data_IF_582787314192
#
_entry.id   IF_582787314192
#
_cell.length_a   1.000
_cell.length_b   1.000
_cell.length_c   1.000
_cell.angle_alpha   90.00
_cell.angle_beta   90.00
_cell.angle_gamma   90.00
#
_symmetry.space_group_name_H-M   'P 1'
#
loop_
_entity.id
_entity.type
_entity.pdbx_description
1 polymer ?
#
# COMPACT_ATOMS: atom_id res chain seq x y z
N UNK A 1 16.35 4.89 -1.54
CA UNK A 1 16.01 4.86 0.48
C UNK A 1 17.24 4.16 0.86
N UNK A 2 18.12 4.88 1.87
CA UNK A 2 19.14 3.70 2.06
C UNK A 2 19.43 2.82 3.08
N UNK A 3 19.65 1.89 4.01
CA UNK A 3 19.03 1.24 4.82
C UNK A 3 19.15 1.69 6.14
N UNK A 4 20.10 2.54 6.04
CA UNK A 4 19.67 3.73 7.79
C UNK A 4 18.17 4.87 7.88
N UNK A 5 17.81 4.69 6.75
CA UNK A 5 16.22 5.59 6.38
C UNK A 5 15.23 4.88 6.69
N UNK A 6 15.45 3.24 6.10
CA UNK A 6 14.31 1.91 6.42
C UNK A 6 14.58 1.22 7.94
N UNK A 7 15.77 1.55 8.31
CA UNK A 7 15.37 1.23 9.84
C UNK A 7 15.20 2.48 10.83
N UNK A 8 15.71 3.76 10.10
CA UNK A 8 14.91 4.73 10.83
C UNK A 8 13.31 4.91 10.79
N UNK A 9 12.41 4.46 9.75
CA UNK A 9 11.07 4.72 9.49
C UNK A 9 11.05 3.13 10.27
N UNK A 10 11.28 2.10 10.08
CA UNK A 10 10.15 0.99 10.81
C UNK A 10 10.60 0.94 12.39
N UNK A 11 11.57 1.86 12.63
CA UNK A 11 11.40 2.00 14.68
C UNK A 11 10.28 3.27 15.06
N UNK A 12 9.96 4.10 13.32
CA UNK A 12 8.94 5.27 13.96
C UNK A 12 7.20 4.66 13.74
N UNK A 13 7.46 3.51 12.75
CA UNK A 13 6.24 2.93 12.66
C UNK A 13 6.15 1.60 14.32
N UNK A 14 6.99 1.80 14.76
CA UNK A 14 6.99 0.88 16.25
C UNK A 14 6.61 2.11 17.55
N UNK A 15 7.18 3.08 17.19
CA UNK A 15 6.48 4.47 18.22
C UNK A 15 5.36 4.94 18.12
N UNK A 16 4.89 4.56 19.12
CA UNK A 16 3.44 5.21 19.36
C UNK A 16 3.21 6.43 18.97
N UNK A 17 4.01 7.61 19.51
CA UNK A 17 3.91 9.25 19.53
C UNK A 17 4.22 9.36 18.01
N UNK A 18 5.07 8.73 17.02
CA UNK A 18 4.98 8.97 15.25
C UNK A 18 4.10 8.14 14.52
N UNK A 19 4.00 7.20 15.47
CA UNK A 19 1.79 7.05 14.58
C UNK A 19 0.90 7.51 14.71
N UNK A 20 0.70 8.18 16.14
CA UNK A 20 0.37 9.44 16.40
C UNK A 20 -0.19 10.29 15.11
N UNK A 21 1.18 10.97 14.82
CA UNK A 21 1.79 11.78 14.32
C UNK A 21 1.48 11.30 12.29
N UNK A 22 2.04 10.53 12.21
CA UNK A 22 1.35 9.76 10.91
C UNK A 22 -0.16 9.56 10.65
N UNK A 23 -0.66 9.38 11.30
CA UNK A 23 -1.86 8.75 11.24
C UNK A 23 -2.81 10.12 11.01
N UNK A 24 -2.45 11.40 12.03
CA UNK A 24 -3.57 13.21 11.85
C UNK A 24 -3.07 13.40 10.51
N UNK A 25 -1.76 13.19 10.11
CA UNK A 25 -1.38 13.54 8.37
C UNK A 25 -2.03 12.61 7.48
N UNK A 26 -2.16 11.04 7.86
CA UNK A 26 -2.70 10.70 6.49
C UNK A 26 -4.30 10.73 6.58
N UNK A 27 -5.17 11.36 8.04
CA UNK A 27 -6.19 11.70 8.26
C UNK A 27 -6.64 13.15 7.32
N UNK A 28 -5.52 13.99 6.94
CA UNK A 28 -6.27 15.21 6.69
C UNK A 28 -5.07 15.68 6.01
N UNK A 29 -3.92 15.45 5.34
CA UNK A 29 -3.00 15.66 4.64
C UNK A 29 -3.21 15.92 3.15
N UNK A 30 -2.69 16.84 2.53
CA UNK A 30 -2.84 17.54 0.89
C UNK A 30 -1.46 17.68 0.22
N UNK A 31 -0.71 18.01 0.98
CA UNK A 31 0.47 18.27 1.00
C UNK A 31 1.89 16.97 0.09
N UNK A 32 0.70 16.04 0.25
CA UNK A 32 1.44 14.73 -0.57
C UNK A 32 0.51 13.76 -1.32
N UNK A 33 0.91 12.87 -2.02
CA UNK A 33 0.13 12.17 -2.61
C UNK A 33 -0.60 10.65 -1.57
N UNK A 34 -1.47 11.33 -1.23
CA UNK A 34 -2.41 10.34 0.24
C UNK A 34 -3.27 9.41 -0.27
N UNK A 35 -2.86 8.10 -0.67
CA UNK A 35 -3.89 7.21 -1.27
C UNK A 35 -5.15 6.88 -0.32
N UNK A 36 -4.65 6.38 0.82
CA UNK A 36 -5.37 6.23 1.80
C UNK A 36 -6.89 6.94 1.91
N UNK A 37 -6.46 7.97 1.75
CA UNK A 37 -7.63 9.61 1.95
C UNK A 37 -8.11 9.27 0.47
N UNK A 38 -8.26 9.00 -0.54
CA UNK A 38 -8.39 9.06 -1.61
C UNK A 38 -8.98 7.73 -1.86
N UNK A 39 -8.90 6.74 -1.89
CA UNK A 39 -9.57 5.58 -2.11
C UNK A 39 -9.80 4.67 -0.92
N UNK A 40 -9.67 4.72 0.42
CA UNK A 40 -9.96 3.97 1.43
C UNK A 40 -9.10 2.61 1.50
N UNK A 41 -9.28 2.19 2.25
CA UNK A 41 -8.10 1.04 2.90
C UNK A 41 -8.60 -0.12 2.47
N UNK A 42 -9.71 -0.37 2.34
CA UNK A 42 -10.56 -1.36 1.38
C UNK A 42 -9.80 -1.81 -0.08
N UNK A 43 -9.89 -0.34 -0.84
CA UNK A 43 -9.23 -0.38 -2.01
C UNK A 43 -7.50 -0.35 -2.23
N UNK A 44 -6.76 -0.27 -0.55
CA UNK A 44 -5.39 -1.14 -0.88
C UNK A 44 -4.75 -2.16 -0.55
N UNK A 45 -4.42 -3.12 -1.07
CA UNK A 45 -4.34 -4.27 -1.55
C UNK A 45 -2.40 -4.50 -1.04
N UNK A 46 -2.00 -5.43 -0.17
CA UNK A 46 -0.92 -5.78 0.20
C UNK A 46 -0.51 -6.80 -0.87
N UNK A 47 0.32 -6.64 -1.47
CA UNK A 47 1.56 -8.06 -2.44
C UNK A 47 2.76 -7.80 -1.71
N UNK A 48 3.79 -9.00 -1.91
CA UNK A 48 4.93 -9.13 -2.15
C UNK A 48 5.62 -9.33 -0.36
N UNK A 49 4.58 -9.95 0.24
CA UNK A 49 5.07 -10.30 1.81
C UNK A 49 5.58 -11.41 2.05
N UNK A 50 6.39 -11.26 2.86
CA UNK A 50 7.75 -12.09 2.83
C UNK A 50 7.54 -12.74 4.01
N UNK A 51 7.23 -12.36 5.17
CA UNK A 51 7.26 -13.29 6.57
C UNK A 51 6.54 -13.61 6.77
N UNK A 52 6.24 -15.06 7.66
CA UNK A 52 5.82 -16.31 7.88
C UNK A 52 4.21 -15.23 8.51
N UNK A 53 4.11 -14.60 9.44
CA UNK A 53 2.95 -13.76 9.76
C UNK A 53 2.01 -13.34 8.83
N UNK A 54 2.44 -12.66 8.22
CA UNK A 54 1.86 -11.80 6.90
C UNK A 54 1.61 -12.19 5.81
N UNK A 55 2.74 -13.53 5.43
CA UNK A 55 2.35 -14.10 4.02
C UNK A 55 0.69 -14.99 3.74
N UNK A 56 -0.02 -15.03 5.07
CA UNK A 56 -1.45 -15.25 4.75
C UNK A 56 -2.57 -14.40 4.37
N UNK A 57 -2.13 -12.79 4.24
CA UNK A 57 -2.62 -12.30 3.72
C UNK A 57 -2.38 -11.26 2.53
N UNK A 58 -1.53 -12.27 1.90
CA UNK A 58 -0.96 -11.45 0.54
C UNK A 58 -1.90 -11.58 -0.53
N UNK A 59 -2.33 -10.52 -1.32
CA UNK A 59 -3.78 -10.27 -2.03
C UNK A 59 -4.87 -10.06 -1.41
N UNK A 60 -4.65 -9.48 0.06
CA UNK A 60 -6.35 -8.90 1.03
C UNK A 60 -5.73 -7.00 1.01
N UNK A 61 -7.11 -6.33 1.16
CA UNK A 61 -6.98 -5.28 1.46
C UNK A 61 -6.48 -4.93 2.95
N UNK A 62 -6.17 -3.65 3.20
CA UNK A 62 -5.77 -2.92 4.31
C UNK A 62 -6.89 -3.28 5.93
N UNK A 63 -7.96 -3.00 4.95
CA UNK A 63 -9.10 -2.97 5.88
C UNK A 63 -9.12 -4.61 6.00
N UNK A 64 -9.36 -5.94 4.87
CA UNK A 64 -9.82 -6.79 5.76
C UNK A 64 -8.61 -7.56 6.42
N UNK A 65 -7.12 -7.01 6.02
CA UNK A 65 -5.77 -7.30 7.42
C UNK A 65 -6.40 -6.82 8.68
N UNK A 66 -6.93 -5.64 8.84
CA UNK A 66 -7.45 -4.83 9.61
C UNK A 66 -8.69 -5.86 10.73
N UNK A 67 -9.85 -6.07 9.79
CA UNK A 67 -10.31 -6.59 10.28
C UNK A 67 -10.05 -8.20 10.99
N UNK A 68 -9.42 -9.03 10.30
CA UNK A 68 -8.84 -10.19 10.70
C UNK A 68 -7.85 -10.36 11.77
N UNK A 69 -7.35 -8.96 12.31
CA UNK A 69 -6.58 -8.59 13.61
C UNK A 69 -7.29 -7.85 14.56
N UNK A 70 -8.10 -7.96 14.02
CA UNK A 70 -8.93 -7.28 15.17
C UNK A 70 -8.46 -5.62 15.58
N UNK A 71 -7.87 -5.05 14.55
CA UNK A 71 -7.64 -3.97 14.73
C UNK A 71 -7.78 -2.47 14.31
N UNK A 72 -7.32 -1.34 14.69
CA UNK A 72 -7.48 -0.65 13.16
C UNK A 72 -6.93 -0.29 11.86
N UNK A 73 -7.28 0.07 11.12
CA UNK A 73 -7.06 0.11 9.47
C UNK A 73 -5.70 0.58 9.90
N UNK A 74 -5.25 2.12 10.44
CA UNK A 74 -4.05 2.28 10.43
C UNK A 74 -2.78 1.51 11.23
N UNK A 75 -3.56 1.31 11.97
CA UNK A 75 -2.63 0.43 12.74
C UNK A 75 -1.86 -1.15 12.18
N UNK A 76 -3.14 -1.85 11.48
CA UNK A 76 -2.98 -2.69 11.05
C UNK A 76 -2.01 -2.59 9.39
N UNK A 77 -2.00 -1.51 9.24
CA UNK A 77 -1.24 -0.86 8.10
C UNK A 77 0.53 -0.61 8.48
N UNK A 78 0.79 -0.04 10.08
CA UNK A 78 1.68 0.42 10.18
C UNK A 78 2.83 -1.27 10.81
N UNK A 79 1.91 -2.07 11.25
CA UNK A 79 2.50 -3.10 11.96
C UNK A 79 2.83 -3.94 10.68
N UNK A 80 1.67 -3.74 10.05
CA UNK A 80 2.23 -4.64 8.65
C UNK A 80 3.74 -3.98 7.88
N UNK A 81 3.67 -2.98 7.56
CA UNK A 81 4.94 -1.94 7.40
C UNK A 81 6.43 -2.49 7.98
N UNK A 82 6.23 -2.07 9.31
CA UNK A 82 7.20 -2.41 10.28
C UNK A 82 8.01 -4.04 10.45
N UNK A 83 6.25 -4.75 10.18
CA UNK A 83 6.91 -6.40 9.83
C UNK A 83 7.89 -7.10 8.69
N UNK A 84 7.23 -5.96 7.55
CA UNK A 84 7.60 -6.50 6.13
C UNK A 84 9.16 -5.94 6.04
N UNK A 85 9.47 -4.69 6.74
CA UNK A 85 10.93 -3.79 6.72
C UNK A 85 10.33 -2.45 5.59
N UNK A 86 9.05 -2.24 5.63
CA UNK A 86 9.02 -1.46 4.00
C UNK A 86 9.30 -1.89 2.90
N UNK A 87 10.02 -3.23 2.79
CA UNK A 87 9.69 -3.74 1.63
C UNK A 87 8.34 -4.65 0.82
N UNK A 88 6.85 -4.11 1.19
CA UNK A 88 6.17 -4.93 0.72
C UNK A 88 5.51 -3.97 -0.71
N UNK A 89 4.69 -4.35 -1.50
CA UNK A 89 4.21 -3.76 -3.08
C UNK A 89 2.72 -3.78 -2.21
N UNK A 90 2.31 -2.51 -3.19
CA UNK A 90 0.76 -2.70 -2.63
C UNK A 90 -0.25 -2.28 -4.62
N UNK A 91 -1.15 -2.69 -4.50
CA UNK A 91 -2.41 -2.62 -5.85
C UNK A 91 -3.38 -1.66 -5.03
N UNK A 92 -3.30 -0.67 -6.08
CA UNK A 92 -4.47 0.46 -5.64
C UNK A 92 -5.53 0.42 -6.78
N UNK A 93 -7.40 0.30 -6.09
CA UNK A 93 -8.15 0.08 -6.87
C UNK A 93 -8.69 1.71 -7.09
N UNK A 94 -7.76 2.41 -7.89
CA UNK A 94 -7.91 4.04 -7.91
C UNK A 94 -8.94 4.51 -9.15
N UNK A 95 -9.38 3.41 -10.12
CA UNK A 95 -10.43 4.25 -11.38
C UNK A 95 -11.64 2.68 -11.30
N UNK A 96 -12.89 3.92 -11.75
CA UNK A 96 -13.46 2.68 -12.31
C UNK A 96 -13.48 2.09 -13.35
N UNK A 97 -13.93 1.16 -13.48
CA UNK A 97 -13.82 0.05 -14.88
C UNK A 97 -14.62 0.83 -16.07
N UNK A 98 -15.63 1.47 -15.60
CA UNK A 98 -16.09 2.42 -16.60
C UNK A 98 -15.41 3.48 -17.47
N UNK A 99 -14.48 3.91 -16.47
CA UNK A 99 -13.84 5.05 -16.94
C UNK A 99 -12.24 4.74 -17.41
N UNK A 100 -12.17 3.53 -17.13
CA UNK A 100 -10.83 3.03 -17.98
C UNK A 100 -11.42 2.63 -19.28
N UNK A 101 -12.58 1.99 -19.30
CA UNK A 101 -13.19 1.59 -20.85
C UNK A 101 -12.95 2.36 -21.68
N UNK A 102 -13.65 3.54 -21.23
CA UNK A 102 -13.89 5.01 -22.02
C UNK A 102 -12.87 5.64 -22.11
N UNK A 103 -11.58 5.47 -21.34
CA UNK A 103 -9.96 6.16 -21.76
C UNK A 103 -9.61 5.48 -22.73
N UNK A 104 -9.59 3.76 -22.86
CA UNK A 104 -9.43 3.08 -23.64
C UNK A 104 -9.97 2.87 -25.22
N UNK A 105 -10.54 3.30 -25.23
CA UNK A 105 -11.88 3.66 -26.78
C UNK A 105 -11.55 4.85 -27.20
N UNK A 106 -10.95 6.05 -26.32
CA UNK A 106 -10.66 6.89 -26.96
C UNK A 106 -10.00 6.76 -28.25
N UNK A 107 -9.59 7.77 -29.52
CA UNK A 107 -8.40 7.33 -30.66
C UNK A 107 -7.59 7.35 -30.42
N UNK A 108 -7.37 8.72 -29.31
CA UNK A 108 -5.61 9.15 -29.04
C UNK A 108 -5.42 8.55 -27.98
N UNK A 109 -5.81 7.17 -27.19
CA UNK A 109 -5.27 6.81 -26.14
C UNK A 109 -4.36 5.86 -26.73
N UNK A 110 -3.35 5.33 -26.19
CA UNK A 110 -2.06 4.30 -26.11
C UNK A 110 -2.07 3.72 -25.18
N UNK A 111 -1.77 2.19 -24.90
CA UNK A 111 -1.42 1.47 -23.93
C UNK A 111 -0.26 1.38 -23.78
N UNK A 112 0.26 1.64 -22.45
CA UNK A 112 1.31 1.75 -21.81
C UNK A 112 1.77 0.64 -20.87
N UNK A 113 2.98 0.16 -19.83
CA UNK A 113 3.08 -0.91 -19.15
C UNK A 113 3.29 -0.34 -17.74
N UNK A 114 4.13 0.70 -17.84
CA UNK A 114 4.99 0.99 -16.79
C UNK A 114 6.02 0.13 -16.06
N UNK A 115 5.94 -1.05 -16.36
CA UNK A 115 6.48 -2.21 -16.10
C UNK A 115 7.79 -2.18 -15.13
N UNK A 116 7.69 -3.01 -14.11
CA UNK A 116 9.04 -2.84 -13.59
C UNK A 116 9.72 -4.54 -14.04
N UNK A 117 10.99 -4.49 -13.96
CA UNK A 117 11.87 -5.70 -14.37
C UNK A 117 11.86 -6.75 -13.18
N UNK A 118 11.17 -7.91 -12.85
CA UNK A 118 11.36 -8.90 -11.60
C UNK A 118 12.65 -9.24 -11.48
N UNK A 119 12.55 -8.68 -10.11
CA UNK A 119 14.50 -9.20 -9.89
C UNK A 119 14.38 -10.45 -8.47
N UNK A 120 13.80 -11.34 -9.31
CA UNK A 120 13.77 -12.72 -9.06
C UNK A 120 12.47 -12.75 -7.61
N UNK A 121 11.19 -12.81 -8.32
CA UNK A 121 10.25 -13.39 -7.35
C UNK A 121 9.18 -13.08 -7.75
N UNK A 122 8.00 -12.63 -7.60
CA UNK A 122 6.79 -12.77 -8.02
C UNK A 122 6.55 -11.48 -8.89
N UNK A 123 6.08 -11.46 -10.13
CA UNK A 123 5.72 -10.15 -11.00
C UNK A 123 4.86 -9.39 -10.34
N UNK A 124 4.90 -7.98 -10.36
CA UNK A 124 4.02 -6.98 -10.19
C UNK A 124 2.94 -7.22 -11.16
N UNK A 125 1.60 -6.92 -11.55
CA UNK A 125 0.90 -6.92 -12.36
C UNK A 125 1.04 -5.73 -12.93
N UNK A 126 1.49 -4.92 -13.19
CA UNK A 126 2.12 -4.30 -14.38
C UNK A 126 2.34 -4.15 -15.43
#
# INVERSE_FOLDING_TARGET
MRLEELDALTAALRDPSSRAAMRGRMETGSDFENITLLVGFDNVVAIGLKTDEYRRFEGKSIAEIALSLGEDPFDALFDLLAAEACETGMIDFIADEEDVRDILRAPFSGVISDATYPSGGRVHPR
#
